data_IF_813935156900
#
_entry.id   IF_813935156900
#
_cell.length_a   1.000
_cell.length_b   1.000
_cell.length_c   1.000
_cell.angle_alpha   90.00
_cell.angle_beta   90.00
_cell.angle_gamma   90.00
#
_symmetry.space_group_name_H-M   'P 1'
#
loop_
_entity.id
_entity.type
_entity.pdbx_description
1 polymer ?
#
# COMPACT_ATOMS: atom_id res chain seq x y z
N UNK A 1 -30.58 -70.52 -23.31
CA UNK A 1 -29.58 -69.49 -22.80
C UNK A 1 -30.22 -68.69 -22.32
N UNK A 2 -30.50 -68.77 -21.06
CA UNK A 2 -30.71 -67.56 -20.45
C UNK A 2 -30.19 -66.93 -19.46
N UNK A 3 -30.05 -65.89 -20.37
CA UNK A 3 -29.15 -64.83 -19.38
C UNK A 3 -29.48 -63.82 -18.31
N UNK A 4 -29.33 -64.02 -17.24
CA UNK A 4 -29.15 -63.35 -15.88
C UNK A 4 -28.82 -62.51 -16.31
N UNK A 5 -29.59 -61.06 -16.01
CA UNK A 5 -28.66 -60.12 -15.81
C UNK A 5 -29.11 -59.46 -14.12
N UNK A 6 -27.64 -58.59 -13.68
CA UNK A 6 -27.24 -58.43 -12.32
C UNK A 6 -27.34 -57.42 -12.47
N UNK A 7 -28.09 -56.90 -11.73
CA UNK A 7 -28.13 -54.99 -11.78
C UNK A 7 -26.92 -54.60 -10.46
N UNK A 8 -25.76 -54.57 -10.59
CA UNK A 8 -25.41 -54.09 -9.17
C UNK A 8 -25.58 -52.10 -8.75
N UNK A 9 -26.11 -52.44 -7.70
CA UNK A 9 -25.94 -50.79 -7.33
C UNK A 9 -24.82 -50.41 -6.69
N UNK A 10 -23.80 -49.69 -7.50
CA UNK A 10 -22.90 -49.19 -6.73
C UNK A 10 -23.24 -47.76 -5.53
N UNK A 11 -23.06 -48.01 -4.60
CA UNK A 11 -23.23 -46.57 -3.78
C UNK A 11 -21.90 -46.07 -3.31
N UNK A 12 -21.73 -44.77 -3.88
CA UNK A 12 -20.46 -43.97 -3.64
C UNK A 12 -21.23 -43.62 -2.33
N UNK A 13 -20.54 -43.82 -1.40
CA UNK A 13 -20.66 -42.98 -0.70
C UNK A 13 -19.48 -42.08 -0.39
N UNK A 14 -19.75 -40.51 -1.11
CA UNK A 14 -18.69 -39.77 -0.96
C UNK A 14 -18.52 -39.30 0.27
N UNK A 15 -17.71 -39.87 1.42
CA UNK A 15 -17.31 -39.46 2.85
C UNK A 15 -16.65 -38.61 2.60
N UNK A 16 -16.88 -36.75 2.11
CA UNK A 16 -15.78 -35.85 2.36
C UNK A 16 -15.75 -35.81 3.84
N UNK A 17 -14.74 -36.12 4.78
CA UNK A 17 -14.97 -35.73 5.93
C UNK A 17 -14.65 -33.92 5.60
N UNK A 18 -16.02 -33.18 6.66
CA UNK A 18 -15.29 -31.79 6.79
C UNK A 18 -13.93 -31.48 7.56
N UNK A 19 -13.02 -31.44 6.72
CA UNK A 19 -12.09 -30.84 7.20
C UNK A 19 -12.02 -29.81 8.34
N UNK A 20 -12.49 -30.17 9.72
CA UNK A 20 -12.61 -29.01 10.69
C UNK A 20 -11.65 -28.37 10.71
N UNK A 21 -11.68 -26.93 10.50
CA UNK A 21 -9.94 -26.15 10.83
C UNK A 21 -9.83 -25.61 12.27
N UNK A 22 -8.80 -26.25 12.47
CA UNK A 22 -8.22 -25.90 13.95
C UNK A 22 -8.24 -24.99 14.17
N UNK A 23 -9.19 -23.92 14.65
CA UNK A 23 -9.39 -23.18 14.66
C UNK A 23 -9.84 -22.52 15.95
N UNK A 24 -8.17 -21.84 16.39
CA UNK A 24 -7.88 -21.06 17.59
C UNK A 24 -6.22 -20.55 17.28
N UNK A 25 -6.25 -19.29 16.89
CA UNK A 25 -4.94 -18.95 17.14
C UNK A 25 -4.04 -19.52 18.39
N UNK A 26 -3.37 -20.41 18.67
CA UNK A 26 -2.57 -20.67 19.62
C UNK A 26 -2.02 -19.80 20.60
N UNK A 27 -2.02 -18.50 20.68
CA UNK A 27 -1.23 -17.41 21.34
C UNK A 27 -1.78 -17.28 22.80
N UNK A 28 -0.31 -17.69 23.53
CA UNK A 28 -0.73 -17.29 24.80
C UNK A 28 -1.53 -15.98 24.94
N UNK A 29 -2.40 -15.60 25.66
CA UNK A 29 -2.59 -14.40 25.44
C UNK A 29 -2.04 -13.52 26.00
N UNK A 30 -0.99 -13.97 27.17
CA UNK A 30 -0.14 -13.23 27.72
C UNK A 30 1.04 -12.83 27.39
N UNK A 31 1.34 -13.16 25.65
CA UNK A 31 2.19 -13.26 24.81
C UNK A 31 2.61 -11.61 24.65
N UNK A 32 3.15 -10.84 25.22
CA UNK A 32 3.77 -9.52 24.71
C UNK A 32 4.89 -9.34 23.31
N UNK A 33 4.53 -8.25 22.33
CA UNK A 33 5.12 -8.63 21.31
C UNK A 33 4.60 -6.71 20.51
N UNK A 34 5.92 -6.46 19.90
CA UNK A 34 5.94 -5.20 19.13
C UNK A 34 6.11 -4.79 17.51
N UNK A 35 5.27 -4.12 17.53
CA UNK A 35 4.82 -4.10 15.52
C UNK A 35 5.54 -2.38 15.49
N UNK A 36 6.60 -2.40 15.05
CA UNK A 36 7.46 -1.03 14.23
C UNK A 36 6.74 -1.27 12.95
N UNK A 37 5.84 0.23 12.24
CA UNK A 37 5.54 0.37 11.08
C UNK A 37 5.58 1.69 10.96
N UNK A 38 6.08 2.32 9.37
CA UNK A 38 6.65 3.25 9.06
C UNK A 38 5.23 3.53 7.72
N UNK A 39 5.55 4.64 7.19
CA UNK A 39 4.94 5.29 6.12
C UNK A 39 5.76 4.68 4.38
N UNK A 40 5.59 5.41 3.47
CA UNK A 40 6.03 5.23 2.43
C UNK A 40 7.80 5.25 2.35
N UNK A 41 8.46 4.04 1.44
CA UNK A 41 9.55 4.50 1.46
C UNK A 41 10.25 4.15 -0.32
N UNK A 42 10.40 5.60 -0.66
CA UNK A 42 10.85 5.90 -1.72
C UNK A 42 12.76 6.24 -1.94
N UNK A 43 13.54 5.25 -1.70
CA UNK A 43 14.68 5.59 -1.22
C UNK A 43 15.98 5.06 -2.85
N UNK A 44 16.13 5.93 -3.34
CA UNK A 44 17.54 5.37 -4.13
C UNK A 44 19.00 6.05 -3.35
N UNK A 45 19.21 6.76 -2.37
CA UNK A 45 20.32 6.95 -1.71
C UNK A 45 20.38 6.35 -0.57
N UNK A 46 21.69 5.67 -0.19
CA UNK A 46 22.02 5.03 0.65
C UNK A 46 21.96 6.00 2.06
N UNK A 47 21.36 5.03 3.24
CA UNK A 47 21.51 6.02 4.57
C UNK A 47 22.10 5.69 5.30
N UNK A 48 23.21 4.41 5.56
CA UNK A 48 23.95 3.49 6.90
C UNK A 48 25.08 5.22 7.44
N UNK A 49 25.38 5.51 6.44
CA UNK A 49 26.24 7.18 6.70
C UNK A 49 25.04 7.88 7.74
N UNK A 50 24.27 7.75 8.26
CA UNK A 50 23.49 8.16 9.06
C UNK A 50 23.78 7.88 10.30
N UNK A 51 23.59 6.41 10.24
CA UNK A 51 23.19 5.62 11.12
C UNK A 51 24.41 6.11 12.75
N UNK A 52 24.70 6.88 13.06
CA UNK A 52 25.96 6.99 13.94
C UNK A 52 25.43 8.10 15.14
N UNK A 53 26.24 8.50 16.11
CA UNK A 53 26.04 9.07 17.36
C UNK A 53 26.39 11.01 17.09
N UNK A 54 26.88 11.20 16.03
CA UNK A 54 27.05 12.54 14.86
C UNK A 54 25.23 13.29 14.14
N UNK A 55 24.74 12.00 13.80
CA UNK A 55 23.01 12.54 13.84
C UNK A 55 21.96 11.55 14.74
N UNK A 56 22.16 11.80 15.86
CA UNK A 56 21.40 11.61 16.58
C UNK A 56 19.89 11.19 16.36
N UNK A 57 19.15 12.22 15.82
CA UNK A 57 17.97 12.16 15.13
C UNK A 57 17.42 11.16 14.14
N UNK A 58 18.41 10.99 13.19
CA UNK A 58 18.54 9.25 12.76
C UNK A 58 18.87 8.14 13.35
N UNK A 59 19.87 8.40 14.06
CA UNK A 59 20.51 7.43 15.04
C UNK A 59 19.46 6.39 16.07
N UNK A 60 18.55 7.58 16.72
CA UNK A 60 17.88 7.25 17.79
C UNK A 60 16.49 6.78 16.84
N UNK A 61 16.13 6.75 15.72
CA UNK A 61 14.80 6.49 15.03
C UNK A 61 15.35 5.03 14.76
N UNK A 62 16.36 5.23 14.06
CA UNK A 62 17.30 3.54 13.79
C UNK A 62 16.92 2.50 14.63
N UNK A 63 17.45 2.93 16.27
CA UNK A 63 17.62 2.31 17.22
C UNK A 63 15.94 2.05 17.33
N UNK A 64 15.00 2.50 17.57
CA UNK A 64 13.77 2.12 17.84
C UNK A 64 13.47 1.27 16.88
N UNK A 65 13.37 1.58 15.79
CA UNK A 65 13.16 0.11 14.56
C UNK A 65 13.80 -1.07 15.54
N UNK A 66 14.77 -1.33 15.23
CA UNK A 66 15.36 -2.26 15.83
C UNK A 66 15.05 -3.20 17.22
N UNK A 67 14.43 -2.01 17.91
CA UNK A 67 14.17 -2.86 19.31
C UNK A 67 12.46 -3.38 19.48
N UNK A 68 11.94 -3.23 17.69
CA UNK A 68 10.90 -3.90 17.98
C UNK A 68 10.56 -5.40 17.74
N UNK A 69 10.30 -6.53 17.51
CA UNK A 69 9.67 -7.81 17.10
C UNK A 69 9.79 -7.97 16.07
N UNK A 70 9.30 -7.14 15.48
CA UNK A 70 8.95 -6.88 13.92
C UNK A 70 8.97 -5.69 13.38
N UNK A 71 9.38 -5.00 12.28
CA UNK A 71 9.61 -3.86 11.34
C UNK A 71 9.13 -3.73 10.28
N UNK A 72 7.70 -3.54 10.04
CA UNK A 72 6.79 -3.22 8.35
C UNK A 72 7.30 -1.92 8.16
N UNK A 73 7.09 -2.15 6.35
CA UNK A 73 7.25 -0.72 5.45
C UNK A 73 6.98 -1.03 4.22
N UNK A 74 6.58 0.18 3.71
CA UNK A 74 5.31 -0.26 1.90
C UNK A 74 6.92 0.00 1.14
N UNK A 75 7.46 -1.10 0.24
CA UNK A 75 8.55 -0.99 -0.47
C UNK A 75 8.28 -0.52 -2.01
N UNK A 76 8.20 0.94 -1.88
CA UNK A 76 7.76 1.58 -3.04
C UNK A 76 8.24 2.02 -4.23
N UNK A 77 9.42 1.13 -4.44
CA UNK A 77 10.28 0.66 -5.62
C UNK A 77 10.51 -0.18 -6.48
N UNK A 78 11.47 -0.42 -7.68
CA UNK A 78 11.47 -1.84 -7.56
C UNK A 78 13.54 -1.27 -7.21
N UNK A 79 13.76 -2.82 -7.07
CA UNK A 79 15.38 -2.50 -6.43
C UNK A 79 16.27 -3.38 -7.24
N UNK A 80 17.30 -3.25 -8.11
CA UNK A 80 18.28 -3.41 -8.61
C UNK A 80 19.61 -2.64 -9.32
N UNK A 81 20.75 -2.50 -9.95
CA UNK A 81 21.31 -1.88 -10.41
C UNK A 81 20.69 -2.07 -12.18
N UNK A 82 20.49 -0.28 -12.68
CA UNK A 82 20.00 -0.27 -13.70
C UNK A 82 20.87 -0.36 -14.87
N UNK A 83 21.99 -0.39 -14.70
CA UNK A 83 23.34 -0.63 -15.36
C UNK A 83 23.43 -2.39 -15.63
N UNK A 84 22.73 -3.23 -14.94
CA UNK A 84 23.46 -4.91 -14.93
C UNK A 84 21.28 -5.14 -15.45
N UNK A 85 20.38 -4.41 -15.43
CA UNK A 85 19.03 -4.53 -15.44
C UNK A 85 19.19 -5.31 -17.05
N UNK A 86 18.26 -6.52 -16.81
CA UNK A 86 17.41 -7.35 -17.77
C UNK A 86 16.33 -6.87 -18.38
N UNK A 87 16.09 -5.83 -18.61
CA UNK A 87 14.72 -5.55 -19.15
C UNK A 87 14.55 -4.29 -19.42
N UNK A 88 13.14 -3.58 -19.38
CA UNK A 88 13.11 -2.59 -20.56
C UNK A 88 12.21 -1.51 -18.85
N UNK A 89 12.28 -0.15 -18.92
CA UNK A 89 10.84 0.81 -18.15
C UNK A 89 9.92 0.12 -19.01
N UNK A 90 8.34 0.16 -18.05
CA UNK A 90 7.42 -0.02 -18.91
C UNK A 90 7.12 1.29 -19.23
N UNK A 91 6.45 1.21 -20.24
CA UNK A 91 5.41 2.48 -21.10
C UNK A 91 4.49 3.54 -19.80
N UNK A 92 4.17 2.57 -18.98
CA UNK A 92 3.18 3.54 -17.51
C UNK A 92 4.17 2.95 -16.16
N UNK A 93 4.17 4.10 -15.45
CA UNK A 93 4.56 4.29 -14.06
C UNK A 93 4.06 4.63 -12.88
N UNK A 94 4.27 4.53 -11.65
CA UNK A 94 3.77 4.96 -10.65
C UNK A 94 3.46 6.47 -10.27
N UNK A 95 3.94 7.32 -12.05
CA UNK A 95 4.12 8.75 -11.11
C UNK A 95 5.83 8.92 -11.25
N UNK A 96 6.60 8.12 -10.97
CA UNK A 96 7.86 8.67 -11.49
C UNK A 96 8.74 6.85 -11.71
N UNK A 97 9.90 6.76 -12.01
CA UNK A 97 10.41 5.46 -12.37
C UNK A 97 11.73 5.03 -11.06
N UNK A 98 10.28 4.89 -9.55
CA UNK A 98 11.33 4.52 -8.37
C UNK A 98 11.81 3.33 -8.65
N UNK A 99 13.31 3.48 -8.69
CA UNK A 99 14.24 2.38 -8.65
C UNK A 99 15.83 2.93 -7.62
N UNK A 100 16.18 2.07 -6.50
CA UNK A 100 16.97 1.48 -5.82
C UNK A 100 18.25 0.46 -6.39
N UNK A 101 19.34 0.59 -5.62
CA UNK A 101 19.98 -0.02 -5.74
C UNK A 101 19.73 -1.10 -4.50
N UNK A 102 20.43 -2.40 -4.59
CA UNK A 102 21.07 -3.68 -3.52
C UNK A 102 21.19 -2.78 -2.52
N UNK A 103 22.32 -1.77 -2.57
CA UNK A 103 22.71 -1.41 -1.10
C UNK A 103 21.84 0.02 -0.59
N UNK A 104 20.93 0.13 -1.12
CA UNK A 104 19.67 0.78 -0.30
C UNK A 104 19.01 0.02 0.61
N UNK A 105 18.42 -1.76 -0.33
CA UNK A 105 17.80 -2.70 -0.08
C UNK A 105 18.73 -2.91 1.99
N UNK A 106 19.78 -3.13 1.44
CA UNK A 106 20.87 -3.55 2.71
C UNK A 106 20.62 -2.28 4.03
N UNK A 107 20.65 -1.42 3.53
CA UNK A 107 20.72 0.25 4.46
C UNK A 107 18.96 -0.08 5.17
N UNK A 108 17.72 -0.38 5.14
CA UNK A 108 16.46 -0.56 5.30
C UNK A 108 16.56 -1.97 6.29
N UNK A 109 17.08 -3.01 5.68
CA UNK A 109 17.26 -4.02 6.57
C UNK A 109 18.65 -4.07 7.87
N UNK A 110 19.72 -3.28 7.72
CA UNK A 110 20.42 -2.68 9.07
C UNK A 110 19.70 -1.64 9.93
N UNK A 111 18.98 -0.81 9.22
CA UNK A 111 17.88 0.02 9.95
C UNK A 111 17.11 -0.99 10.80
N UNK A 112 16.48 -2.15 10.50
CA UNK A 112 15.67 -3.27 11.40
C UNK A 112 14.71 -3.83 10.87
N UNK A 113 14.75 -3.14 9.26
CA UNK A 113 13.13 -3.96 8.53
C UNK A 113 13.24 -4.98 8.39
N UNK A 114 12.16 -5.69 8.56
CA UNK A 114 11.85 -6.98 8.05
C UNK A 114 10.63 -7.93 7.18
N UNK A 115 9.60 -7.18 7.52
CA UNK A 115 8.61 -7.19 6.80
C UNK A 115 8.54 -6.05 5.33
N UNK A 116 8.25 -6.45 4.57
CA UNK A 116 8.36 -5.73 3.01
C UNK A 116 6.68 -5.83 2.24
N UNK A 117 6.07 -4.89 2.11
CA UNK A 117 5.06 -5.04 1.06
C UNK A 117 5.65 -4.40 -0.06
N UNK A 118 5.40 -5.05 -1.53
CA UNK A 118 5.99 -4.79 -2.62
C UNK A 118 4.77 -4.57 -3.97
N UNK A 119 3.39 -4.73 -3.18
CA UNK A 119 2.43 -4.35 -3.57
C UNK A 119 1.86 -3.00 -4.11
N UNK A 120 2.22 -2.04 -5.04
CA UNK A 120 1.78 -0.29 -4.76
C UNK A 120 2.02 -0.01 -6.42
N UNK A 121 1.62 1.37 -6.94
CA UNK A 121 1.63 1.71 -7.63
C UNK A 121 3.11 1.59 -8.95
N UNK A 122 3.88 1.39 -7.94
CA UNK A 122 5.31 1.57 -8.49
C UNK A 122 6.07 -0.02 -8.88
N UNK A 123 4.80 -0.87 -8.22
CA UNK A 123 5.50 -2.32 -8.20
C UNK A 123 6.08 -2.34 -9.87
N UNK A 124 5.74 -2.36 -11.27
CA UNK A 124 5.97 -2.43 -12.81
C UNK A 124 6.56 -1.32 -12.96
N UNK A 125 7.28 -0.16 -12.41
CA UNK A 125 7.73 0.88 -12.92
C UNK A 125 8.61 0.41 -14.64
N UNK A 126 9.01 -0.73 -13.92
CA UNK A 126 10.52 -1.45 -15.08
C UNK A 126 9.39 -2.78 -15.47
N UNK A 127 8.35 -2.80 -15.82
CA UNK A 127 7.81 -3.77 -15.85
C UNK A 127 8.09 -5.06 -15.29
N UNK A 128 7.44 -6.38 -15.68
CA UNK A 128 7.73 -7.62 -14.71
C UNK A 128 9.00 -7.54 -14.82
N UNK A 129 10.13 -7.75 -15.39
CA UNK A 129 11.66 -8.13 -15.29
C UNK A 129 11.90 -7.19 -13.92
N UNK A 130 11.56 -6.06 -14.08
CA UNK A 130 11.59 -5.00 -12.67
C UNK A 130 11.13 -5.74 -11.32
N UNK A 131 10.17 -6.00 -11.47
CA UNK A 131 9.17 -6.65 -10.42
C UNK A 131 10.16 -8.30 -10.06
N UNK A 132 10.33 -9.05 -10.76
CA UNK A 132 10.85 -10.14 -10.98
C UNK A 132 12.40 -9.86 -10.12
N UNK A 133 13.15 -9.18 -11.02
CA UNK A 133 14.43 -8.47 -10.44
C UNK A 133 14.57 -7.60 -9.11
N UNK A 134 13.46 -7.61 -8.19
CA UNK A 134 13.21 -7.21 -6.97
C UNK A 134 12.69 -8.32 -6.02
N UNK A 135 11.89 -9.19 -6.53
CA UNK A 135 11.67 -10.17 -5.68
C UNK A 135 13.00 -11.10 -5.45
N UNK A 136 13.44 -11.48 -6.75
CA UNK A 136 14.87 -12.75 -6.64
C UNK A 136 15.55 -12.04 -5.78
N UNK A 137 15.69 -11.00 -5.53
CA UNK A 137 16.90 -10.43 -5.01
C UNK A 137 16.50 -10.58 -3.30
N UNK A 138 15.33 -10.20 -3.46
CA UNK A 138 14.66 -10.49 -1.40
C UNK A 138 14.75 -11.49 -1.41
N UNK A 139 14.31 -12.36 -2.21
CA UNK A 139 14.19 -14.01 -2.01
C UNK A 139 15.65 -14.43 -1.55
N UNK A 140 16.83 -14.13 -2.53
CA UNK A 140 17.85 -14.38 -2.41
C UNK A 140 18.86 -13.95 -0.47
N UNK A 141 18.51 -13.01 -0.63
CA UNK A 141 18.36 -11.90 0.81
C UNK A 141 17.64 -12.74 2.03
N UNK A 142 16.84 -13.82 1.92
CA UNK A 142 16.17 -14.53 2.83
C UNK A 142 15.41 -13.55 3.61
N UNK A 143 14.27 -12.20 2.85
CA UNK A 143 13.90 -11.13 2.89
C UNK A 143 12.11 -11.48 3.13
N UNK A 144 11.30 -11.07 3.99
CA UNK A 144 10.01 -11.17 4.08
C UNK A 144 9.33 -10.28 3.29
N UNK A 145 8.64 -10.65 2.12
CA UNK A 145 7.93 -9.96 1.37
C UNK A 145 6.82 -10.27 1.11
N UNK A 146 5.67 -9.84 0.27
CA UNK A 146 4.32 -9.81 0.03
C UNK A 146 3.90 -9.16 -1.01
N UNK A 147 2.21 -9.71 -2.08
CA UNK A 147 1.72 -8.57 -2.62
C UNK A 147 2.44 -8.14 -3.83
N UNK A 148 3.57 -9.43 -4.09
CA UNK A 148 3.89 -9.47 -5.56
C UNK A 148 4.27 -11.04 -6.03
N UNK A 149 3.99 -11.52 -7.07
CA UNK A 149 4.25 -12.92 -7.80
C UNK A 149 4.30 -13.50 -9.30
N UNK A 150 4.37 -14.46 -9.43
CA UNK A 150 4.08 -14.91 -10.91
C UNK A 150 2.91 -15.02 -11.38
N UNK A 151 1.63 -14.87 -10.60
CA UNK A 151 0.36 -15.31 -10.95
C UNK A 151 -0.30 -14.64 -9.61
N UNK A 152 -1.69 -14.51 -9.60
CA UNK A 152 -2.46 -14.07 -9.27
C UNK A 152 -2.37 -14.62 -7.33
N UNK A 153 -2.04 -15.90 -7.47
CA UNK A 153 -2.04 -17.34 -6.31
C UNK A 153 -0.98 -16.91 -5.46
N UNK A 154 0.16 -16.70 -6.15
CA UNK A 154 1.75 -16.18 -5.55
C UNK A 154 1.51 -14.64 -5.21
N UNK A 155 0.98 -13.93 -6.10
CA UNK A 155 1.10 -12.34 -5.19
C UNK A 155 0.05 -11.92 -3.96
N UNK A 156 -1.15 -12.80 -3.95
CA UNK A 156 -1.84 -13.09 -2.79
C UNK A 156 -1.60 -13.86 -1.59
N UNK A 157 -0.12 -14.66 -1.72
CA UNK A 157 0.05 -15.60 -0.25
C UNK A 157 0.65 -14.31 0.71
N UNK A 158 0.46 -14.86 1.98
CA UNK A 158 0.98 -14.24 3.20
C UNK A 158 2.60 -14.61 3.01
N UNK A 159 3.58 -13.77 3.21
CA UNK A 159 4.81 -14.06 3.70
C UNK A 159 4.77 -14.41 5.04
N UNK A 160 5.65 -15.05 5.47
CA UNK A 160 5.92 -15.33 7.06
C UNK A 160 7.44 -14.85 7.74
N UNK A 161 6.94 -14.05 9.08
CA UNK A 161 8.56 -13.62 9.42
C UNK A 161 8.15 -14.77 11.15
N UNK A 162 9.20 -15.78 10.95
CA UNK A 162 9.33 -16.58 12.11
C UNK A 162 10.43 -15.21 13.38
N UNK A 163 9.74 -15.06 14.20
CA UNK A 163 10.30 -14.52 15.67
C UNK A 163 10.44 -15.46 16.83
N UNK A 164 10.95 -14.90 17.69
CA UNK A 164 10.72 -15.65 19.16
C UNK A 164 9.33 -15.19 20.11
N UNK A 165 8.94 -14.30 19.33
CA UNK A 165 7.36 -14.14 20.06
C UNK A 165 6.34 -14.74 19.48
N UNK A 166 6.81 -15.47 18.49
CA UNK A 166 5.60 -15.90 17.40
C UNK A 166 5.52 -15.85 15.68
N UNK A 167 5.09 -16.79 15.16
CA UNK A 167 4.97 -16.28 13.37
C UNK A 167 4.32 -15.41 12.87
N UNK A 168 4.74 -14.41 12.23
CA UNK A 168 3.86 -12.99 11.66
C UNK A 168 4.02 -13.39 10.66
N UNK A 169 2.10 -13.11 10.17
CA UNK A 169 1.89 -13.45 8.51
C UNK A 169 1.65 -11.63 7.85
N UNK A 170 2.33 -11.23 6.88
CA UNK A 170 2.33 -10.09 6.22
C UNK A 170 1.20 -10.62 4.61
N UNK A 171 0.29 -10.18 4.49
CA UNK A 171 -0.46 -9.68 3.21
C UNK A 171 -0.14 -8.36 2.26
N UNK A 172 0.04 -8.13 1.34
CA UNK A 172 0.28 -6.78 0.67
C UNK A 172 -0.90 -6.93 -0.32
N UNK A 173 -1.32 -5.60 -0.22
CA UNK A 173 -2.23 -5.46 -1.53
C UNK A 173 -2.16 -3.78 -2.17
N UNK A 174 -2.87 -3.68 -3.60
CA UNK A 174 -2.73 -2.15 -3.54
C UNK A 174 -3.93 -1.81 -4.83
N UNK A 175 -4.76 -0.73 -4.54
CA UNK A 175 -5.81 -0.14 -5.28
C UNK A 175 -5.70 0.68 -6.02
N UNK A 176 -4.62 1.35 -6.42
CA UNK A 176 -3.62 2.37 -6.89
C UNK A 176 -2.79 1.52 -7.72
N UNK A 177 -2.96 1.49 -9.03
CA UNK A 177 -2.20 1.00 -10.27
C UNK A 177 -1.80 0.97 -11.23
N UNK A 178 -1.14 0.55 -12.25
CA UNK A 178 -1.67 0.65 -13.92
C UNK A 178 -2.17 -0.91 -13.75
N UNK A 179 -2.88 -0.88 -15.27
CA UNK A 179 -3.57 -1.99 -16.15
C UNK A 179 -2.86 -3.01 -15.77
N UNK A 180 -1.26 -3.05 -16.36
CA UNK A 180 -0.46 -4.13 -16.44
C UNK A 180 0.25 -4.77 -14.95
N UNK A 181 -0.23 -3.98 -13.76
CA UNK A 181 0.84 -4.36 -12.64
C UNK A 181 0.00 -5.13 -12.44
N UNK A 182 -1.23 -5.35 -12.43
CA UNK A 182 -2.51 -6.16 -11.73
C UNK A 182 -1.71 -8.03 -12.39
N UNK A 183 -1.62 -8.80 -10.78
CA UNK A 183 -1.33 -10.29 -11.05
C UNK A 183 -2.48 -11.05 -11.91
N UNK A 184 -2.63 -12.10 -12.29
CA UNK A 184 -3.52 -12.84 -13.21
C UNK A 184 -3.80 -14.28 -13.12
N UNK A 185 -4.42 -14.92 -12.59
CA UNK A 185 -4.99 -16.66 -12.31
C UNK A 185 -4.29 -17.60 -13.57
N UNK A 186 -4.02 -18.43 -12.84
CA UNK A 186 -3.35 -19.23 -14.23
C UNK A 186 -4.66 -20.00 -14.06
N UNK A 187 -5.14 -20.35 -15.54
CA UNK A 187 -5.81 -21.46 -15.83
C UNK A 187 -5.50 -22.73 -16.66
N UNK A 188 -5.94 -23.59 -16.58
CA UNK A 188 -6.33 -25.31 -17.25
C UNK A 188 -4.92 -25.04 -18.38
N UNK A 189 -5.54 -24.07 -18.85
CA UNK A 189 -4.67 -24.01 -20.58
C UNK A 189 -3.72 -23.14 -20.63
N UNK A 190 -3.56 -21.76 -19.22
CA UNK A 190 -2.71 -20.52 -19.79
C UNK A 190 -2.11 -20.19 -18.39
N UNK A 191 -0.61 -19.87 -18.56
CA UNK A 191 -0.31 -19.52 -17.19
C UNK A 191 -0.75 -18.68 -16.93
N UNK A 192 -0.78 -18.31 -15.01
CA UNK A 192 -0.81 -16.87 -14.57
C UNK A 192 -0.16 -15.47 -15.22
N UNK A 193 -0.53 -14.63 -15.40
CA UNK A 193 0.17 -13.23 -15.19
C UNK A 193 1.27 -12.67 -14.03
N UNK A 194 2.35 -12.65 -14.19
CA UNK A 194 2.78 -11.70 -13.11
C UNK A 194 2.73 -10.63 -12.54
N UNK A 195 2.50 -9.92 -11.25
CA UNK A 195 2.35 -8.89 -10.88
C UNK A 195 1.70 -8.99 -9.45
N UNK A 196 0.92 -7.71 -9.09
CA UNK A 196 0.46 -7.19 -7.88
C UNK A 196 -0.83 -8.12 -7.54
N UNK A 197 -0.70 -8.09 -6.10
CA UNK A 197 -2.13 -8.43 -5.59
C UNK A 197 -3.07 -7.03 -5.74
N UNK A 198 -3.67 -6.95 -6.75
CA UNK A 198 -4.40 -5.43 -6.82
C UNK A 198 -6.18 -5.87 -6.23
N UNK A 199 -6.35 -4.78 -5.97
CA UNK A 199 -7.90 -4.54 -5.73
C UNK A 199 -7.92 -3.75 -6.72
N UNK A 200 -9.57 -4.54 -7.06
CA UNK A 200 -9.94 -3.37 -8.50
C UNK A 200 -11.31 -2.74 -7.42
N UNK A 201 -11.50 -1.34 -7.97
CA UNK A 201 -12.71 -0.43 -7.50
C UNK A 201 -13.52 -0.63 -8.69
N UNK A 202 -14.85 -0.78 -8.58
CA UNK A 202 -15.76 -0.69 -9.45
C UNK A 202 -16.32 0.93 -9.11
N UNK A 203 -16.62 1.57 -10.55
CA UNK A 203 -16.91 2.97 -10.43
C UNK A 203 -18.45 3.02 -11.04
N UNK A 204 -19.33 3.25 -10.49
CA UNK A 204 -20.62 3.78 -10.92
C UNK A 204 -20.97 5.44 -10.99
N UNK A 205 -21.01 5.76 -12.33
CA UNK A 205 -21.30 6.85 -12.31
C UNK A 205 -22.89 7.06 -12.88
N UNK A 206 -23.07 8.08 -11.85
CA UNK A 206 -24.97 8.30 -11.50
C UNK A 206 -24.74 9.63 -12.16
N UNK A 207 -25.95 10.12 -12.62
CA UNK A 207 -26.51 11.34 -12.88
C UNK A 207 -27.77 11.75 -12.88
N UNK A 208 -28.22 13.02 -12.37
CA UNK A 208 -29.23 13.10 -11.88
C UNK A 208 -30.30 13.09 -13.54
N UNK A 209 -31.22 13.51 -12.99
CA UNK A 209 -32.37 13.60 -13.96
C UNK A 209 -32.23 14.18 -15.18
N UNK A 210 -31.59 15.53 -15.00
CA UNK A 210 -31.06 16.71 -15.72
C UNK A 210 -30.15 16.32 -16.52
N UNK A 211 -29.13 15.52 -16.12
CA UNK A 211 -27.73 14.99 -16.95
C UNK A 211 -28.41 13.80 -17.66
N UNK A 212 -29.34 12.96 -17.13
CA UNK A 212 -29.80 12.10 -17.65
C UNK A 212 -29.94 12.28 -19.04
N UNK A 213 -31.23 13.34 -19.28
CA UNK A 213 -31.81 14.11 -20.04
C UNK A 213 -30.81 14.16 -21.41
N UNK A 214 -29.91 14.95 -20.68
CA UNK A 214 -28.49 15.65 -21.64
C UNK A 214 -28.21 14.34 -22.50
N UNK A 215 -27.50 13.83 -20.87
CA UNK A 215 -26.45 12.59 -21.73
C UNK A 215 -27.25 11.56 -22.81
N UNK A 216 -28.41 11.66 -22.91
CA UNK A 216 -29.35 10.83 -23.74
C UNK A 216 -29.73 11.72 -25.22
N UNK A 217 -29.96 12.73 -25.03
CA UNK A 217 -30.04 13.46 -26.34
C UNK A 217 -28.23 13.81 -27.09
N UNK A 218 -27.48 13.87 -26.08
CA UNK A 218 -25.96 13.42 -26.91
C UNK A 218 -25.77 12.10 -27.32
N UNK A 219 -26.22 11.07 -26.69
CA UNK A 219 -26.30 9.88 -27.70
C UNK A 219 -26.90 9.88 -28.76
N UNK A 220 -27.83 10.21 -28.64
CA UNK A 220 -28.84 10.59 -29.98
C UNK A 220 -28.31 11.40 -30.72
N UNK A 221 -27.68 12.25 -30.47
CA UNK A 221 -26.91 13.44 -31.43
C UNK A 221 -25.99 12.33 -32.43
N UNK A 222 -25.18 11.16 -31.52
CA UNK A 222 -24.39 10.62 -31.75
C UNK A 222 -24.20 9.68 -33.11
N UNK A 223 -25.91 9.63 -32.93
CA UNK A 223 -26.79 7.95 -33.60
C UNK A 223 -26.37 6.62 -33.08
N UNK A 224 -26.52 6.92 -31.91
CA UNK A 224 -26.28 5.96 -30.34
C UNK A 224 -27.90 5.75 -30.22
N UNK A 225 -28.32 4.72 -30.24
CA UNK A 225 -29.60 4.00 -29.80
C UNK A 225 -30.03 4.35 -28.28
N UNK A 226 -30.41 5.26 -27.63
CA UNK A 226 -30.58 5.53 -26.08
C UNK A 226 -31.94 5.49 -25.92
N UNK A 227 -32.51 4.82 -25.01
CA UNK A 227 -33.65 4.10 -24.80
C UNK A 227 -34.09 5.55 -24.09
N UNK A 228 -35.60 5.62 -24.16
CA UNK A 228 -36.42 6.46 -23.81
C UNK A 228 -36.90 6.11 -22.61
N UNK A 229 -36.81 4.82 -21.51
CA UNK A 229 -36.97 4.98 -20.47
C UNK A 229 -35.59 5.40 -19.26
N UNK A 230 -36.14 6.09 -18.61
CA UNK A 230 -35.70 7.01 -17.54
C UNK A 230 -34.86 5.91 -16.79
N UNK A 231 -35.43 5.46 -16.33
CA UNK A 231 -34.55 3.99 -15.29
C UNK A 231 -33.37 2.96 -16.20
N UNK A 232 -33.07 3.33 -17.39
CA UNK A 232 -32.44 2.74 -18.09
C UNK A 232 -31.13 3.53 -17.73
N UNK A 233 -29.61 3.06 -17.62
CA UNK A 233 -27.97 3.79 -17.99
C UNK A 233 -28.08 4.13 -19.49
N UNK A 234 -27.38 4.90 -19.35
CA UNK A 234 -26.98 5.68 -20.90
C UNK A 234 -25.76 5.72 -21.04
N UNK A 235 -24.85 4.95 -22.07
CA UNK A 235 -23.94 4.97 -22.87
C UNK A 235 -23.72 6.42 -23.55
N UNK A 236 -22.85 6.99 -23.09
CA UNK A 236 -22.26 8.03 -24.04
C UNK A 236 -20.56 8.97 -23.95
N UNK A 237 -19.95 8.71 -25.28
CA UNK A 237 -18.60 8.92 -25.49
C UNK A 237 -17.50 8.06 -24.60
N UNK A 238 -18.17 6.43 -24.53
CA UNK A 238 -17.20 5.37 -23.84
C UNK A 238 -17.60 5.23 -22.33
N UNK A 239 -18.64 5.97 -21.96
CA UNK A 239 -18.98 6.08 -20.30
C UNK A 239 -20.49 5.68 -19.82
N UNK A 240 -20.71 4.41 -19.79
CA UNK A 240 -22.24 4.10 -19.40
C UNK A 240 -21.97 5.31 -17.64
N UNK A 241 -23.72 5.45 -17.45
CA UNK A 241 -24.01 6.62 -16.58
C UNK A 241 -25.55 6.27 -16.38
N UNK A 242 -25.76 5.63 -14.85
CA UNK A 242 -26.90 5.48 -14.58
C UNK A 242 -27.44 6.18 -13.70
N UNK A 243 -29.12 6.15 -13.93
CA UNK A 243 -30.23 7.16 -13.22
C UNK A 243 -29.90 6.91 -11.74
N UNK A 244 -29.51 8.66 -11.09
CA UNK A 244 -29.31 8.51 -9.86
C UNK A 244 -29.96 10.65 -9.32
N UNK A 245 -29.97 10.15 -8.17
CA UNK A 245 -31.10 11.36 -7.70
C UNK A 245 -29.82 12.45 -7.86
N UNK A 246 -29.05 12.66 -7.56
CA UNK A 246 -27.55 13.50 -8.48
C UNK A 246 -26.51 13.15 -9.23
N UNK A 247 -26.08 14.09 -9.76
CA UNK A 247 -24.94 13.74 -10.31
C UNK A 247 -23.49 13.15 -9.21
N UNK A 248 -22.74 12.12 -9.33
CA UNK A 248 -22.08 11.22 -8.11
C UNK A 248 -21.46 10.03 -8.98
N UNK A 249 -20.16 9.87 -8.30
CA UNK A 249 -19.20 9.07 -8.98
C UNK A 249 -19.59 7.60 -7.03
N UNK A 250 -20.01 6.78 -7.07
CA UNK A 250 -19.49 5.63 -6.58
C UNK A 250 -18.76 5.12 -6.80
N UNK A 251 -17.75 4.17 -5.60
CA UNK A 251 -16.75 3.61 -5.39
C UNK A 251 -16.71 2.32 -4.66
N UNK A 252 -17.02 1.25 -5.49
CA UNK A 252 -17.20 -0.03 -4.14
C UNK A 252 -15.61 -0.39 -4.49
N UNK A 253 -15.53 -1.94 -3.20
CA UNK A 253 -14.56 -2.70 -3.85
C UNK A 253 -14.80 -4.12 -4.99
N UNK A 254 -14.17 -4.48 -5.47
CA UNK A 254 -14.63 -5.86 -6.08
C UNK A 254 -14.95 -6.76 -5.46
N UNK A 255 -15.82 -7.16 -5.30
CA UNK A 255 -16.23 -8.94 -4.45
C UNK A 255 -15.35 -9.89 -4.57
N UNK A 256 -14.77 -9.88 -5.43
CA UNK A 256 -14.12 -11.08 -5.94
C UNK A 256 -12.87 -10.75 -5.41
N UNK A 257 -12.08 -9.93 -5.50
CA UNK A 257 -10.82 -9.15 -4.90
C UNK A 257 -10.97 -9.40 -3.42
N UNK A 258 -12.49 -8.52 -2.69
CA UNK A 258 -12.74 -8.96 -1.22
C UNK A 258 -12.75 -9.96 -0.79
N UNK A 259 -13.60 -10.76 -1.61
CA UNK A 259 -12.97 -12.45 -0.82
C UNK A 259 -12.01 -13.34 -1.02
N UNK A 260 -11.40 -13.25 -1.98
CA UNK A 260 -9.73 -13.78 -1.99
C UNK A 260 -9.11 -12.87 -0.83
N UNK A 261 -8.93 -11.67 -1.09
CA UNK A 261 -8.02 -10.98 0.90
C UNK A 261 -8.71 -11.67 2.21
N UNK A 262 -9.91 -11.59 2.30
CA UNK A 262 -10.56 -12.81 3.10
C UNK A 262 -9.76 -13.95 3.53
N UNK A 263 -10.47 -14.24 2.37
CA UNK A 263 -10.03 -16.08 2.10
C UNK A 263 -8.32 -16.42 2.79
N UNK A 264 -7.55 -15.40 2.27
CA UNK A 264 -5.58 -15.49 2.76
C UNK A 264 -5.61 -14.89 4.01
N UNK A 265 -6.38 -14.09 4.63
CA UNK A 265 -6.54 -13.57 5.85
C UNK A 265 -6.82 -14.67 7.04
N UNK A 266 -7.92 -15.78 6.52
CA UNK A 266 -8.47 -16.64 7.57
C UNK A 266 -6.76 -17.85 7.08
N UNK A 267 -6.32 -17.86 5.93
CA UNK A 267 -5.75 -18.79 5.77
C UNK A 267 -4.35 -18.47 6.84
N UNK A 268 -3.46 -17.22 6.82
CA UNK A 268 -3.09 -16.46 7.52
C UNK A 268 -3.39 -17.23 9.17
N UNK A 269 -4.59 -16.75 9.25
CA UNK A 269 -4.35 -17.33 11.17
C UNK A 269 -4.21 -18.66 11.05
N UNK A 270 -4.54 -19.45 10.66
CA UNK A 270 -4.16 -20.94 10.38
C UNK A 270 -3.33 -21.17 10.65
N UNK A 271 -2.00 -20.50 9.93
CA UNK A 271 -0.95 -21.15 9.69
C UNK A 271 0.03 -19.86 10.76
N UNK A 272 -0.43 -18.68 11.36
CA UNK A 272 0.87 -18.05 11.69
C UNK A 272 -0.30 -17.36 13.00
N UNK A 273 0.69 -16.88 14.14
CA UNK A 273 0.41 -16.44 15.10
C UNK A 273 -0.34 -15.03 15.13
N UNK A 274 0.39 -14.12 14.33
CA UNK A 274 0.23 -12.80 14.14
C UNK A 274 -0.23 -12.53 12.64
N UNK A 275 -0.99 -11.51 12.25
CA UNK A 275 -1.56 -11.09 11.09
C UNK A 275 -1.38 -9.55 10.69
N UNK A 276 -0.43 -9.34 9.80
CA UNK A 276 -0.64 -7.88 8.98
C UNK A 276 -0.69 -7.35 8.05
N UNK A 277 -1.74 -6.76 7.45
CA UNK A 277 -2.60 -6.36 6.22
C UNK A 277 -2.10 -5.13 5.97
N UNK A 278 -1.55 -4.58 4.56
CA UNK A 278 -1.26 -3.65 3.72
C UNK A 278 -2.09 -3.60 2.26
N UNK A 279 -2.65 -2.25 2.18
CA UNK A 279 -2.58 -2.00 1.63
C UNK A 279 -1.94 -0.92 0.80
N UNK A 280 -1.66 -0.35 -0.46
CA UNK A 280 -1.39 0.89 -1.16
C UNK A 280 -2.17 1.33 -1.74
N UNK A 281 -3.07 2.43 -0.85
CA UNK A 281 -4.18 2.97 -2.12
C UNK A 281 -4.42 4.78 -1.70
N UNK A 282 -4.44 5.32 -3.30
CA UNK A 282 -4.01 6.38 -2.79
C UNK A 282 -5.74 7.30 -2.69
N UNK A 283 -6.53 6.74 -2.97
CA UNK A 283 -7.81 6.54 -2.70
C UNK A 283 -8.25 7.40 -1.50
N UNK A 284 -9.59 8.61 -1.51
CA UNK A 284 -10.00 9.13 -2.98
C UNK A 284 -9.00 10.07 -3.63
N UNK A 285 -8.03 10.27 -3.24
CA UNK A 285 -6.99 11.10 -3.81
C UNK A 285 -5.75 11.39 -2.75
N UNK A 286 -4.58 11.97 -2.97
CA UNK A 286 -3.42 11.97 -2.27
C UNK A 286 -3.99 13.32 -1.09
N UNK A 287 -4.77 14.49 -1.88
CA UNK A 287 -5.10 15.55 -1.02
C UNK A 287 -6.03 15.35 0.15
N UNK A 288 -7.12 13.89 -0.23
CA UNK A 288 -7.54 14.01 1.20
C UNK A 288 -6.65 13.05 2.28
N UNK A 289 -7.82 13.25 3.12
CA UNK A 289 -7.06 13.67 4.67
C UNK A 289 -8.05 12.28 5.11
N UNK A 290 -9.51 12.17 4.64
CA UNK A 290 -10.28 10.58 4.83
C UNK A 290 -10.02 9.88 3.84
N UNK A 291 -9.98 8.88 4.86
CA UNK A 291 -10.02 7.40 3.72
C UNK A 291 -11.51 7.46 3.27
N UNK A 292 -11.96 6.65 2.30
CA UNK A 292 -13.03 6.66 1.61
C UNK A 292 -13.73 5.00 1.79
N UNK A 293 -15.03 5.62 2.29
CA UNK A 293 -16.37 4.62 3.28
C UNK A 293 -15.88 3.01 2.59
N UNK A 294 -15.69 2.76 1.46
CA UNK A 294 -15.67 1.54 1.20
C UNK A 294 -14.35 0.65 1.75
N UNK A 295 -13.31 1.59 1.71
CA UNK A 295 -12.13 1.31 2.72
C UNK A 295 -11.88 1.17 4.52
N UNK A 296 -12.37 1.90 5.01
CA UNK A 296 -13.44 1.88 5.83
C UNK A 296 -13.93 0.23 6.32
N UNK A 297 -15.04 0.14 5.23
CA UNK A 297 -15.31 -1.37 5.62
C UNK A 297 -15.00 -2.29 4.83
N UNK A 298 -13.90 -2.17 4.18
CA UNK A 298 -13.24 -3.31 3.96
C UNK A 298 -11.53 -3.52 4.97
N UNK A 299 -11.53 -2.89 5.86
CA UNK A 299 -10.71 -2.99 7.09
C UNK A 299 -11.37 -3.40 8.04
N UNK A 300 -12.41 -3.22 8.32
CA UNK A 300 -13.35 -4.09 9.24
C UNK A 300 -13.34 -5.52 9.18
N UNK A 301 -13.27 -5.86 7.66
CA UNK A 301 -14.20 -7.42 6.99
C UNK A 301 -12.63 -7.81 7.21
N UNK A 302 -11.55 -6.71 6.79
CA UNK A 302 -10.08 -7.85 7.09
C UNK A 302 -9.77 -8.00 8.51
N UNK A 303 -10.51 -7.04 9.47
CA UNK A 303 -9.62 -7.37 10.88
C UNK A 303 -10.94 -8.62 11.55
N UNK A 304 -12.51 -8.61 11.19
CA UNK A 304 -13.09 -9.46 11.45
C UNK A 304 -12.87 -10.73 10.72
N UNK A 305 -11.96 -10.82 9.61
CA UNK A 305 -11.38 -12.28 8.94
C UNK A 305 -9.93 -12.71 9.92
N UNK A 306 -9.49 -11.57 11.19
CA UNK A 306 -8.23 -12.60 11.88
C UNK A 306 -7.33 -11.67 11.61
N UNK A 307 -7.44 -10.49 11.17
CA UNK A 307 -5.85 -9.63 10.84
C UNK A 307 -6.07 -8.96 12.37
N UNK A 308 -4.57 -8.97 12.76
CA UNK A 308 -4.32 -7.75 14.04
C UNK A 308 -4.22 -6.72 13.92
N UNK A 309 -3.80 -6.23 12.90
CA UNK A 309 -3.25 -5.12 12.33
C UNK A 309 -3.63 -4.75 10.63
N UNK A 310 -4.00 -3.41 10.33
CA UNK A 310 -3.93 -2.80 8.94
C UNK A 310 -3.35 -1.88 8.43
N UNK A 311 -2.41 -1.89 7.70
CA UNK A 311 -1.70 -0.40 7.63
C UNK A 311 -2.21 0.11 6.49
N UNK A 312 -2.67 1.19 5.63
CA UNK A 312 -2.64 2.22 4.52
C UNK A 312 -1.60 3.00 4.13
N UNK A 313 -1.21 2.66 2.59
CA UNK A 313 -0.38 3.17 2.48
C UNK A 313 -0.40 4.28 0.97
N UNK A 314 0.44 5.44 0.44
CA UNK A 314 -0.01 5.74 -0.59
C UNK A 314 -0.48 7.17 -1.15
N UNK A 315 -1.46 7.66 0.66
CA UNK A 315 -1.87 9.39 0.31
C UNK A 315 -0.96 9.93 0.81
N UNK A 316 0.92 10.00 0.70
CA UNK A 316 1.75 10.58 1.44
C UNK A 316 1.35 11.18 2.34
N UNK A 317 0.79 11.34 2.76
CA UNK A 317 0.52 12.37 3.96
C UNK A 317 -0.06 11.68 4.90
N UNK A 318 -0.26 11.96 6.57
CA UNK A 318 -1.01 11.25 7.35
C UNK A 318 -2.69 11.09 7.26
N UNK A 319 -3.09 10.43 7.66
CA UNK A 319 -4.41 10.21 7.80
C UNK A 319 -4.45 9.32 9.24
N UNK A 320 -6.04 9.33 9.72
CA UNK A 320 -6.45 8.93 10.94
C UNK A 320 -6.05 7.93 11.07
N UNK A 321 -6.28 7.06 12.55
CA UNK A 321 -6.25 6.02 13.66
C UNK A 321 -7.32 5.65 13.90
N UNK A 322 -7.50 4.12 13.82
CA UNK A 322 -8.46 3.72 14.19
C UNK A 322 -8.18 2.33 15.16
N UNK A 323 -9.06 2.12 16.24
CA UNK A 323 -9.04 1.31 17.29
C UNK A 323 -10.05 0.32 17.15
N UNK A 324 -10.49 -0.81 16.06
CA UNK A 324 -11.60 -1.28 16.11
C UNK A 324 -11.26 -3.00 16.41
N UNK A 325 -12.73 -2.95 17.54
CA UNK A 325 -12.13 -4.45 18.16
C UNK A 325 -10.79 -4.73 18.67
N UNK A 326 -10.15 -4.13 19.03
CA UNK A 326 -8.69 -3.90 20.21
C UNK A 326 -7.88 -4.02 18.81
N UNK A 327 -8.33 -3.90 17.51
CA UNK A 327 -6.56 -4.06 16.57
C UNK A 327 -6.34 -2.72 16.15
N UNK A 328 -5.38 -2.06 15.52
CA UNK A 328 -5.13 -0.78 14.97
C UNK A 328 -5.38 -0.78 13.57
N UNK A 329 -6.10 -0.04 12.91
CA UNK A 329 -5.86 0.73 11.63
C UNK A 329 -5.43 1.86 11.44
N UNK A 330 -4.21 1.74 10.21
CA UNK A 330 -3.61 2.98 10.10
C UNK A 330 -3.85 3.13 9.09
N UNK A 331 -4.75 4.53 8.84
CA UNK A 331 -5.31 4.93 7.37
C UNK A 331 -4.20 5.55 6.25
N UNK A 332 -3.17 6.13 7.03
CA UNK A 332 -1.70 6.39 6.56
C UNK A 332 -0.78 6.86 7.27
N UNK A 333 0.32 6.30 7.28
CA UNK A 333 1.48 6.75 7.74
C UNK A 333 2.20 7.56 7.30
N UNK A 334 1.89 8.64 6.43
CA UNK A 334 2.98 9.07 5.73
C UNK A 334 3.99 8.90 4.92
N UNK A 335 5.04 9.21 4.49
CA UNK A 335 6.65 9.05 3.60
C UNK A 335 6.95 8.73 4.99
N UNK A 336 8.22 7.86 4.63
CA UNK A 336 9.39 7.23 5.53
C UNK A 336 10.67 7.61 5.19
N UNK A 337 10.49 7.39 4.07
CA UNK A 337 11.37 8.17 3.01
C UNK A 337 11.34 8.32 2.20
N UNK A 338 11.55 9.53 1.45
CA UNK A 338 11.07 10.31 0.34
C UNK A 338 12.38 10.95 -0.81
N UNK A 339 12.62 10.37 -1.44
CA UNK A 339 13.81 10.57 -2.47
C UNK A 339 13.66 10.87 -3.26
N UNK A 340 12.35 11.05 -4.18
CA UNK A 340 11.55 11.04 -5.56
C UNK A 340 12.00 12.41 -6.22
N UNK A 341 13.71 13.01 -6.15
CA UNK A 341 14.07 13.92 -7.31
C UNK A 341 15.27 13.74 -7.54
N UNK A 342 16.04 12.47 -7.14
CA UNK A 342 17.21 12.33 -7.44
C UNK A 342 17.84 11.25 -8.09
N UNK A 343 16.96 10.48 -9.14
CA UNK A 343 16.89 9.21 -9.35
C UNK A 343 17.95 9.60 -10.63
N UNK A 344 18.64 9.24 -11.14
CA UNK A 344 19.99 9.43 -12.53
C UNK A 344 19.87 8.12 -12.70
N UNK A 345 20.00 6.95 -13.81
CA UNK A 345 20.08 8.11 -14.97
C UNK A 345 17.92 7.59 -15.21
N UNK A 346 17.12 8.40 -15.92
CA UNK A 346 15.69 8.71 -15.90
C UNK A 346 15.77 7.96 -17.55
N UNK A 347 14.57 6.96 -17.72
CA UNK A 347 14.26 6.89 -19.08
C UNK A 347 13.62 7.88 -19.93
N UNK A 348 13.30 8.00 -21.13
CA UNK A 348 12.91 9.22 -22.15
C UNK A 348 11.77 9.69 -21.91
N UNK A 349 11.18 8.84 -21.76
CA UNK A 349 8.93 8.89 -21.44
C UNK A 349 9.10 10.23 -20.35
N UNK A 350 10.01 10.39 -19.39
CA UNK A 350 10.07 11.35 -18.55
C UNK A 350 10.47 12.88 -18.89
N UNK A 351 11.03 12.61 -20.01
CA UNK A 351 11.58 13.97 -20.76
C UNK A 351 9.98 14.38 -21.54
N UNK A 352 9.47 13.04 -22.42
CA UNK A 352 8.12 13.28 -23.38
C UNK A 352 6.99 14.10 -22.08
N UNK A 353 6.84 13.35 -20.97
CA UNK A 353 5.93 13.61 -19.92
C UNK A 353 5.83 15.21 -19.79
N UNK A 354 7.21 15.42 -19.68
CA UNK A 354 7.72 17.16 -19.52
C UNK A 354 7.55 17.83 -20.30
N UNK A 355 7.65 17.23 -21.87
CA UNK A 355 7.82 18.46 -22.93
C UNK A 355 9.64 18.58 -23.27
N UNK A 356 10.24 17.87 -22.75
CA UNK A 356 11.67 18.31 -22.73
C UNK A 356 12.76 17.61 -23.81
N UNK A 357 13.76 18.24 -24.39
CA UNK A 357 14.15 17.81 -25.07
C UNK A 357 14.81 16.43 -24.68
N UNK A 358 15.22 15.48 -25.63
CA UNK A 358 16.23 14.34 -25.10
C UNK A 358 17.92 14.48 -24.49
N UNK A 359 18.14 15.62 -25.08
CA UNK A 359 19.36 15.95 -24.47
C UNK A 359 19.22 16.19 -22.77
N UNK A 360 18.41 16.86 -22.24
CA UNK A 360 18.33 17.25 -20.73
C UNK A 360 18.66 16.14 -20.25
N UNK A 361 19.61 16.37 -18.78
CA UNK A 361 19.38 15.68 -17.67
C UNK A 361 18.75 15.20 -16.73
N UNK A 362 18.64 14.24 -16.37
CA UNK A 362 17.53 14.18 -14.98
C UNK A 362 17.56 14.95 -13.68
N UNK A 363 18.62 15.82 -13.45
CA UNK A 363 18.33 16.86 -12.94
C UNK A 363 17.60 18.16 -13.52
N UNK A 364 17.51 18.45 -14.54
CA UNK A 364 16.51 19.39 -15.12
C UNK A 364 15.34 18.90 -15.45
N UNK A 365 14.76 17.64 -15.36
CA UNK A 365 13.41 16.88 -15.51
C UNK A 365 12.69 17.60 -13.70
N UNK A 366 13.82 17.04 -12.51
CA UNK A 366 13.20 17.76 -11.63
C UNK A 366 12.92 19.18 -11.19
N UNK A 367 13.44 20.20 -11.99
CA UNK A 367 13.46 21.04 -11.93
C UNK A 367 12.29 21.98 -12.66
N UNK A 368 11.78 20.99 -13.49
CA UNK A 368 10.12 21.06 -14.55
C UNK A 368 9.59 20.63 -13.31
N UNK A 369 9.84 19.66 -13.41
CA UNK A 369 8.58 18.89 -11.87
C UNK A 369 8.32 18.74 -10.87
N UNK A 370 9.29 20.02 -10.41
CA UNK A 370 9.07 20.64 -9.20
C UNK A 370 9.49 22.16 -9.00
N UNK A 371 8.75 23.44 -9.91
CA UNK A 371 9.33 24.64 -10.24
C UNK A 371 9.38 25.46 -8.90
N UNK A 372 9.87 26.41 -9.03
CA UNK A 372 10.36 27.74 -8.10
C UNK A 372 9.62 28.71 -8.60
N UNK A 373 9.27 29.57 -7.83
CA UNK A 373 9.26 31.17 -7.55
C UNK A 373 10.50 31.72 -7.28
N UNK A 374 10.49 33.33 -7.46
CA UNK A 374 11.80 33.99 -7.32
C UNK A 374 12.51 34.34 -6.30
N UNK A 375 12.36 33.71 -5.32
CA UNK A 375 12.14 33.27 -3.66
C UNK A 375 12.87 31.81 -3.73
N UNK A 376 12.65 31.38 -4.40
CA UNK A 376 12.49 30.13 -4.41
C UNK A 376 12.02 28.71 -3.69
N UNK A 377 10.84 29.11 -3.70
CA UNK A 377 9.74 28.94 -2.85
C UNK A 377 9.33 27.50 -4.12
N UNK A 378 9.08 26.52 -3.43
CA UNK A 378 8.24 25.52 -4.69
C UNK A 378 6.62 26.01 -5.18
N UNK A 379 6.42 25.95 -6.37
CA UNK A 379 5.02 26.24 -6.73
C UNK A 379 4.17 24.86 -7.24
N UNK A 380 5.38 23.85 -7.72
CA UNK A 380 4.24 22.95 -8.01
C UNK A 380 5.05 21.39 -7.50
N UNK A 381 4.30 20.17 -7.29
CA UNK A 381 4.15 19.02 -6.52
C UNK A 381 4.64 18.92 -5.29
N UNK A 382 4.74 18.19 -5.16
CA UNK A 382 5.04 17.43 -3.23
C UNK A 382 5.56 18.89 -2.70
N UNK A 383 6.72 19.45 -3.21
CA UNK A 383 7.58 20.35 -2.57
C UNK A 383 6.97 21.51 -1.67
N UNK A 384 5.51 21.48 -2.35
CA UNK A 384 4.44 22.99 -2.21
C UNK A 384 4.22 23.26 -0.57
N UNK A 385 3.95 21.58 -0.17
CA UNK A 385 3.27 21.28 0.90
C UNK A 385 4.46 20.60 1.88
N UNK A 386 4.12 21.46 3.23
CA UNK A 386 5.31 20.31 4.41
C UNK A 386 4.25 18.76 4.62
N UNK A 387 2.98 18.98 4.81
CA UNK A 387 2.32 17.76 4.98
C UNK A 387 3.07 16.49 3.95
N UNK A 388 3.58 16.51 2.92
CA UNK A 388 4.29 15.10 2.45
C UNK A 388 5.60 14.89 3.17
N UNK A 389 6.37 15.26 4.04
CA UNK A 389 7.44 15.42 4.63
C UNK A 389 7.48 15.66 6.45
N UNK A 390 6.41 15.37 6.75
CA UNK A 390 5.89 14.98 8.03
C UNK A 390 4.87 13.41 8.21
N UNK A 391 5.37 12.63 9.11
CA UNK A 391 5.15 11.37 9.16
C UNK A 391 5.08 11.28 10.44
N UNK A 392 5.19 9.69 10.81
CA UNK A 392 4.94 9.07 11.97
C UNK A 392 5.64 7.43 11.81
N UNK A 393 6.52 7.15 12.85
CA UNK A 393 6.82 5.76 13.35
C UNK A 393 5.94 5.44 14.02
N UNK A 394 5.32 4.32 13.97
CA UNK A 394 4.29 3.97 15.02
C UNK A 394 5.08 2.68 15.63
N UNK A 395 5.15 2.60 16.85
CA UNK A 395 5.47 1.48 17.31
C UNK A 395 4.33 0.79 18.56
N UNK A 396 3.67 -0.32 17.80
CA UNK A 396 2.10 -1.02 18.85
C UNK A 396 2.99 -2.21 19.47
N UNK A 397 2.36 -1.98 20.65
CA UNK A 397 2.52 -2.90 21.79
C UNK A 397 1.32 -3.80 21.82
N UNK A 398 1.16 -5.17 21.65
CA UNK A 398 0.31 -6.01 21.92
C UNK A 398 0.67 -6.61 23.33
N UNK A 399 -0.95 -7.14 23.54
CA UNK A 399 -0.77 -8.35 24.81
C UNK A 399 -1.67 -9.30 23.90
N UNK A 400 -1.08 -10.89 23.46
CA UNK A 400 -1.77 -11.59 22.70
C UNK A 400 -1.94 -10.96 21.38
N UNK A 401 -2.91 -10.76 21.08
CA UNK A 401 -4.02 -10.29 19.91
C UNK A 401 -4.59 -8.51 20.18
N UNK A 402 -5.06 -8.40 21.36
CA UNK A 402 -5.30 -6.88 21.51
C UNK A 402 -3.97 -6.01 21.70
N UNK A 403 -4.45 -4.61 21.14
CA UNK A 403 -3.03 -3.49 20.90
C UNK A 403 -3.30 -2.71 22.44
N UNK A 404 -2.31 -2.32 23.63
CA UNK A 404 -2.83 -2.13 24.73
C UNK A 404 -1.70 -0.78 24.51
N UNK A 405 -1.04 -0.34 23.44
CA UNK A 405 -0.39 1.17 23.39
C UNK A 405 0.08 1.09 21.98
N UNK A 406 -0.08 2.42 21.48
CA UNK A 406 0.62 2.68 20.23
C UNK A 406 1.42 3.82 20.48
N UNK A 407 3.00 3.86 20.65
CA UNK A 407 3.62 5.33 20.36
C UNK A 407 4.26 5.41 19.11
N UNK A 408 3.84 6.97 18.63
CA UNK A 408 3.78 7.35 17.63
C UNK A 408 4.89 8.28 17.28
N UNK A 409 6.03 7.67 16.99
CA UNK A 409 7.93 8.97 17.10
C UNK A 409 7.34 9.97 15.78
N UNK A 410 7.15 11.13 16.04
CA UNK A 410 6.97 11.75 14.71
C UNK A 410 8.26 12.06 14.16
N UNK A 411 8.57 12.06 12.84
CA UNK A 411 9.32 12.10 11.67
C UNK A 411 9.55 13.45 10.65
N UNK A 412 10.12 13.93 10.56
CA UNK A 412 10.61 15.31 9.77
C UNK A 412 11.46 14.43 8.37
N UNK A 413 11.28 14.79 7.01
CA UNK A 413 11.87 14.82 6.05
C UNK A 413 13.00 15.73 5.31
N UNK A 414 12.84 17.01 6.07
CA UNK A 414 13.84 18.23 5.78
C UNK A 414 12.84 18.29 4.72
N UNK A 415 11.33 19.11 5.08
CA UNK A 415 10.84 19.57 3.91
C UNK A 415 11.65 20.57 3.12
N UNK A 416 12.15 21.36 4.16
CA UNK A 416 13.25 22.86 3.11
C UNK A 416 14.58 23.08 3.17
N UNK A 417 15.04 21.25 3.34
CA UNK A 417 16.62 21.05 3.10
C UNK A 417 16.05 21.00 1.20
N UNK A 418 17.93 21.07 1.05
CA UNK A 418 17.95 20.71 -0.69
C UNK A 418 17.69 19.56 -1.19
N UNK A 419 17.31 19.68 -2.36
CA UNK A 419 16.94 18.43 -3.29
C UNK A 419 17.74 16.43 -2.33
N UNK A 420 19.23 17.25 -2.51
CA UNK A 420 20.73 16.66 -1.95
C UNK A 420 20.57 15.53 -0.60
N UNK A 421 19.37 16.12 0.14
CA UNK A 421 19.30 16.02 1.44
C UNK A 421 18.19 15.76 1.94
N UNK A 422 17.12 16.52 1.37
CA UNK A 422 15.37 16.01 1.85
C UNK A 422 15.00 14.74 1.60
N UNK A 423 14.01 14.25 2.27
CA UNK A 423 13.53 12.66 2.39
C UNK A 423 14.55 12.00 2.85
N UNK A 424 15.12 12.48 3.63
CA UNK A 424 15.55 11.44 4.66
C UNK A 424 15.21 11.53 5.81
N UNK A 425 14.77 10.76 6.93
CA UNK A 425 13.52 10.96 8.16
C UNK A 425 15.09 10.42 9.61
N UNK A 426 14.49 11.86 10.20
CA UNK A 426 15.45 11.84 11.56
C UNK A 426 13.48 12.30 12.55
N UNK A 427 13.87 12.00 13.51
CA UNK A 427 13.15 12.55 14.68
C UNK A 427 12.78 13.47 14.68
N UNK A 428 11.24 14.62 14.45
CA UNK A 428 11.16 15.45 14.32
C UNK A 428 11.56 16.21 16.28
N UNK A 429 11.87 17.81 16.00
CA UNK A 429 12.23 18.48 16.80
C UNK A 429 11.14 18.72 17.36
N UNK A 430 11.14 18.73 19.42
CA UNK A 430 9.80 18.79 19.99
C UNK A 430 8.87 19.86 19.33
N UNK A 431 8.81 21.46 18.89
CA UNK A 431 7.86 21.62 18.72
C UNK A 431 7.20 21.26 16.90
N UNK A 432 8.22 20.50 16.32
CA UNK A 432 7.43 20.05 14.88
C UNK A 432 6.50 18.95 14.98
N UNK A 433 7.18 17.64 16.21
CA UNK A 433 6.53 16.46 17.15
C UNK A 433 5.57 17.12 17.54
N UNK A 434 5.32 18.18 18.03
CA UNK A 434 3.88 18.08 18.54
C UNK A 434 2.80 18.71 17.54
N UNK A 435 3.20 19.44 16.62
CA UNK A 435 2.47 19.83 15.59
C UNK A 435 1.84 18.68 14.90
N UNK A 436 3.06 17.63 13.95
CA UNK A 436 2.52 16.42 13.57
C UNK A 436 1.77 15.45 14.62
N UNK A 437 2.06 15.04 15.51
CA UNK A 437 0.89 14.35 16.51
C UNK A 437 -0.45 15.13 16.72
N UNK A 438 -0.20 16.36 17.34
CA UNK A 438 -1.64 17.03 17.56
C UNK A 438 -2.32 17.26 16.27
N UNK A 439 -1.91 17.46 15.19
CA UNK A 439 -2.60 16.94 13.76
C UNK A 439 -3.32 15.32 13.98
N UNK A 440 -2.60 14.64 13.82
CA UNK A 440 -2.89 12.73 13.79
C UNK A 440 -4.05 12.81 14.67
N UNK A 441 -3.98 13.25 16.11
CA UNK A 441 -5.10 13.45 17.02
C UNK A 441 -6.17 13.97 15.85
N UNK A 442 -6.18 15.09 15.75
CA UNK A 442 -7.62 15.97 14.86
C UNK A 442 -7.66 14.67 13.97
N UNK A 443 -6.88 13.98 12.95
CA UNK A 443 -7.30 12.95 12.11
C UNK A 443 -7.87 11.88 12.40
N UNK A 444 -7.66 11.72 13.82
CA UNK A 444 -8.18 10.27 14.40
C UNK A 444 -9.36 10.54 15.47
N UNK A 445 -9.68 11.87 15.39
CA UNK A 445 -11.00 11.73 16.25
C UNK A 445 -12.43 11.31 15.64
N UNK A 446 -12.29 11.51 14.09
CA UNK A 446 -13.87 10.54 13.63
C UNK A 446 -13.53 9.35 14.42
N UNK A 447 -12.73 8.42 14.11
CA UNK A 447 -12.77 6.96 14.59
C UNK A 447 -12.59 6.96 15.89
N UNK A 448 -12.82 8.03 16.91
CA UNK A 448 -13.04 7.88 18.51
C UNK A 448 -11.74 7.51 19.05
N UNK A 449 -10.21 7.73 18.42
CA UNK A 449 -8.83 7.09 18.92
C UNK A 449 -8.58 8.78 19.17
N UNK A 450 -8.42 8.86 20.74
CA UNK A 450 -7.56 9.56 21.18
C UNK A 450 -5.98 9.84 21.76
N UNK A 451 -5.22 10.22 20.66
CA UNK A 451 -3.93 10.45 20.76
C UNK A 451 -3.63 11.78 21.68
N UNK A 452 -2.42 11.44 22.83
CA UNK A 452 -1.64 12.81 23.79
C UNK A 452 -0.38 12.66 23.25
N UNK A 453 -0.19 13.87 22.81
CA UNK A 453 1.28 14.16 22.81
C UNK A 453 2.17 14.14 24.40
N UNK A 454 2.98 12.91 24.44
CA UNK A 454 3.98 12.63 25.94
C UNK A 454 5.26 12.59 25.46
N UNK A 455 6.51 12.96 26.28
CA UNK A 455 7.49 12.72 26.65
C UNK A 455 8.32 12.51 24.51
N UNK A 456 7.55 13.92 23.58
CA UNK A 456 8.25 13.72 22.52
C UNK A 456 7.44 12.82 21.28
N UNK A 457 6.90 12.07 21.88
CA UNK A 457 5.67 10.84 21.00
C UNK A 457 4.30 11.18 21.42
N UNK A 458 3.79 10.99 20.65
CA UNK A 458 2.13 10.40 20.53
C UNK A 458 2.03 9.39 20.87
N UNK A 459 0.96 9.34 22.36
CA UNK A 459 0.75 7.92 22.87
C UNK A 459 -1.24 8.07 22.57
N UNK A 460 -1.42 6.47 22.33
CA UNK A 460 -2.56 5.90 23.11
C UNK A 460 -2.66 4.51 23.24
N UNK A 461 -3.62 4.79 24.28
CA UNK A 461 -3.48 3.55 25.63
C UNK A 461 -4.97 2.91 25.64
N UNK A 462 -5.19 2.17 25.91
CA UNK A 462 -6.05 1.45 26.07
C UNK A 462 -6.92 1.66 27.40
#
# INVERSE_FOLDING_TARGET
MRVNLVFVLAFMLSVAHAVAAQSRSPIDSETQWTLAAVGDVIMNRRLEQFDHPGDPGFHELANVIRAADAAFMNLEQSVFRLQEFDGWPAAENGGNYEVGSPETLMDLVSMGFNLFNRANNHTTDYGVAGLRATNRLMDEMGLVHAGTGENLGWASRPGYLDTSRGRIALIGMASTHSPMSRAGSASPEVQGRPGLNALRLDRQNEGSPSTMSALRAAARAQGENASEDVNEPVRVFGTTVFPGARDAVTVSLNEVDRDRVLHEVRNATDQGDYVVVNSHSHEPGNNSILPPDWMVEFTHDVIDAGANTFIIHGPHQLRGIEIYRGRPIFYSLGNFIFQNETIDPMPADQRDRYGLPLGMLASEIYDRRFEVDENGNPTTGFPTGSQWYESVLAVTTFEGDEVTEIRLYPIELGWRADRSQRGTPRLAPDALGRKIIEHLAVLSEPFGTRIVYEDGTGVWRR
#
